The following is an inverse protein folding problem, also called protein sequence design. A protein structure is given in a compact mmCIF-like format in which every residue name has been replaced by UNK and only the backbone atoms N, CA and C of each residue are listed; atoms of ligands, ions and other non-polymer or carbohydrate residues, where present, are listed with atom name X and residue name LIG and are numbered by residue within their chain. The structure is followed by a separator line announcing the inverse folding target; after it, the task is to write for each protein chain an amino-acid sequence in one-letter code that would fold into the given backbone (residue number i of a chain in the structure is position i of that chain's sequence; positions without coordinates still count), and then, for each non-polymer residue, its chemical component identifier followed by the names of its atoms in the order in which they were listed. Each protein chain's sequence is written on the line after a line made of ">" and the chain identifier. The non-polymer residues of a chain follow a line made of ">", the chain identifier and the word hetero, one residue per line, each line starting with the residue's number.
data_IF_452961721848
#
_entry.id   IF_452961721848
#
_cell.length_a   1.000
_cell.length_b   1.000
_cell.length_c   1.000
_cell.angle_alpha   90.00
_cell.angle_beta   90.00
_cell.angle_gamma   90.00
#
_symmetry.space_group_name_H-M   'P 1'
#
loop_
_entity.id
_entity.type
_entity.pdbx_description
1 polymer ?
#
# COMPACT_ATOMS: atom_id res chain seq x y z
N UNK A 1 -33.48 1.32 -17.91
CA UNK A 1 -34.09 0.33 -16.88
C UNK A 1 -32.77 -0.58 -16.02
N UNK A 2 -32.80 -1.79 -16.91
CA UNK A 2 -31.48 -2.52 -16.22
C UNK A 2 -30.13 -1.85 -15.33
N UNK A 3 -29.73 -0.89 -16.11
CA UNK A 3 -28.64 -0.03 -15.65
C UNK A 3 -28.87 0.69 -13.91
N UNK A 4 -30.43 1.21 -14.06
CA UNK A 4 -31.03 1.50 -13.12
C UNK A 4 -31.16 0.27 -11.38
N UNK A 5 -31.32 -0.49 -11.81
CA UNK A 5 -31.43 -1.85 -11.44
C UNK A 5 -30.13 -2.37 -10.30
N UNK A 6 -29.07 -2.36 -11.83
CA UNK A 6 -27.65 -2.72 -11.15
C UNK A 6 -27.59 -2.04 -10.41
N UNK A 7 -27.34 -0.60 -10.76
CA UNK A 7 -26.57 0.42 -9.44
C UNK A 7 -27.33 0.69 -8.30
N UNK A 8 -28.60 0.45 -8.05
CA UNK A 8 -29.63 0.48 -6.88
C UNK A 8 -29.51 -1.01 -6.21
N UNK A 9 -28.87 -1.85 -6.81
CA UNK A 9 -28.65 -3.68 -6.52
C UNK A 9 -27.09 -3.17 -5.59
N UNK A 10 -26.63 -2.44 -6.71
CA UNK A 10 -24.87 -2.20 -5.90
C UNK A 10 -24.56 -1.67 -4.77
N UNK A 11 -25.48 -0.43 -4.61
CA UNK A 11 -25.70 0.51 -3.39
C UNK A 11 -26.41 -0.72 -2.36
N UNK A 12 -27.13 -1.18 -2.29
CA UNK A 12 -27.79 -2.06 -1.35
C UNK A 12 -26.93 -3.08 -0.71
N UNK A 13 -26.12 -4.10 -1.99
CA UNK A 13 -24.85 -4.69 -1.29
C UNK A 13 -23.81 -4.01 -0.80
N UNK A 14 -23.50 -2.55 -1.31
CA UNK A 14 -22.19 -1.93 -0.42
C UNK A 14 -23.01 -1.64 1.00
N UNK A 15 -24.10 -1.32 1.17
CA UNK A 15 -24.68 -0.78 2.53
C UNK A 15 -25.15 -2.44 3.63
N UNK A 16 -25.53 -3.39 2.76
CA UNK A 16 -25.73 -4.34 3.61
C UNK A 16 -24.26 -4.84 4.31
N UNK A 17 -23.17 -5.22 3.30
CA UNK A 17 -22.05 -5.48 3.61
C UNK A 17 -21.68 -4.49 4.33
N UNK A 18 -21.49 -2.99 4.08
CA UNK A 18 -21.31 -1.97 5.18
C UNK A 18 -21.55 -2.26 6.70
N UNK A 19 -22.81 -2.53 6.81
CA UNK A 19 -23.54 -2.62 7.83
C UNK A 19 -23.14 -4.44 8.62
N UNK A 20 -22.45 -5.13 8.15
CA UNK A 20 -22.15 -5.81 8.18
C UNK A 20 -20.71 -6.18 8.98
N UNK A 21 -19.78 -5.51 7.88
CA UNK A 21 -18.49 -4.80 8.33
C UNK A 21 -18.43 -4.08 9.62
N UNK A 22 -19.10 -3.24 9.80
CA UNK A 22 -19.22 -2.27 11.48
C UNK A 22 -19.38 -2.96 12.18
N UNK A 23 -20.14 -4.27 12.10
CA UNK A 23 -20.17 -5.15 13.27
C UNK A 23 -19.11 -5.62 13.43
N UNK A 24 -18.46 -6.55 12.50
CA UNK A 24 -17.38 -7.57 12.22
C UNK A 24 -16.14 -6.35 13.03
N UNK A 25 -16.11 -5.01 12.29
CA UNK A 25 -14.92 -3.89 12.61
C UNK A 25 -14.77 -3.49 13.93
N UNK A 26 -16.32 -3.72 14.34
CA UNK A 26 -16.14 -3.73 16.17
C UNK A 26 -15.41 -4.53 16.97
N UNK A 27 -15.63 -6.08 16.24
CA UNK A 27 -14.74 -6.71 17.10
C UNK A 27 -13.24 -7.17 16.82
N UNK A 28 -13.04 -6.23 15.62
CA UNK A 28 -11.72 -6.85 14.72
C UNK A 28 -11.27 -5.57 13.87
N UNK A 29 -10.98 -4.33 14.54
CA UNK A 29 -10.61 -2.94 13.88
C UNK A 29 -9.54 -3.20 13.30
N UNK A 30 -8.73 -4.17 13.22
CA UNK A 30 -7.27 -4.12 12.81
C UNK A 30 -7.55 -5.04 11.62
N UNK A 31 -8.89 -5.77 10.86
CA UNK A 31 -9.30 -6.24 9.88
C UNK A 31 -9.32 -4.43 8.86
N UNK A 32 -9.74 -3.83 9.71
CA UNK A 32 -9.84 -2.52 8.25
C UNK A 32 -8.81 -1.94 7.86
N UNK A 33 -8.03 -1.60 8.53
CA UNK A 33 -6.55 -2.04 8.18
C UNK A 33 -5.79 -2.76 6.98
N UNK A 34 -6.13 -3.92 7.72
CA UNK A 34 -5.63 -4.80 6.19
C UNK A 34 -6.37 -4.76 5.48
N UNK A 35 -8.07 -4.98 5.21
CA UNK A 35 -8.40 -4.27 3.88
C UNK A 35 -8.38 -3.27 3.25
N UNK A 36 -7.97 -2.34 4.00
CA UNK A 36 -7.52 -1.10 3.03
C UNK A 36 -5.82 -1.16 2.25
N UNK A 37 -5.12 -2.01 2.86
CA UNK A 37 -3.96 -2.70 2.45
C UNK A 37 -4.03 -3.02 1.31
N UNK A 38 -5.20 -4.39 1.20
CA UNK A 38 -4.94 -5.02 0.38
C UNK A 38 -6.12 -5.01 -0.35
N UNK A 39 -7.70 -4.56 0.04
CA UNK A 39 -9.00 -4.73 -0.50
C UNK A 39 -9.28 -3.61 -1.42
N UNK A 40 -9.00 -2.28 -1.99
CA UNK A 40 -9.67 -1.75 -2.72
C UNK A 40 -9.72 -2.33 -3.97
N UNK A 41 -8.41 -3.38 -4.24
CA UNK A 41 -8.66 -4.23 -5.48
C UNK A 41 -9.42 -5.24 -4.98
N UNK A 42 -9.48 -6.19 -4.18
CA UNK A 42 -10.00 -7.00 -4.02
C UNK A 42 -11.66 -6.39 -3.75
N UNK A 43 -12.18 -5.51 -3.36
CA UNK A 43 -13.12 -5.68 -3.55
C UNK A 43 -14.25 -5.35 -4.86
N UNK A 44 -13.43 -4.37 -5.92
CA UNK A 44 -13.83 -4.14 -7.13
C UNK A 44 -13.90 -5.55 -7.80
N UNK A 45 -12.64 -6.10 -7.29
CA UNK A 45 -12.87 -7.70 -8.01
C UNK A 45 -13.92 -8.48 -7.69
N UNK A 46 -14.21 -8.63 -6.83
CA UNK A 46 -15.31 -9.75 -6.06
C UNK A 46 -16.56 -8.77 -6.40
N UNK A 47 -17.22 -7.23 -6.51
CA UNK A 47 -18.20 -7.47 -7.09
C UNK A 47 -18.19 -7.38 -8.64
N UNK A 48 -16.92 -7.25 -9.48
CA UNK A 48 -17.04 -7.28 -10.71
C UNK A 48 -17.36 -9.29 -11.25
N UNK A 49 -17.26 -10.16 -10.31
CA UNK A 49 -17.25 -11.06 -10.19
C UNK A 49 -19.03 -11.80 -10.28
N UNK A 50 -19.08 -10.83 -9.17
CA UNK A 50 -20.60 -10.67 -9.15
C UNK A 50 -21.57 -9.92 -10.33
N UNK A 51 -21.28 -10.06 -11.13
CA UNK A 51 -21.92 -8.92 -12.86
C UNK A 51 -21.56 -7.71 -11.93
N UNK A 52 -20.93 -7.20 -11.14
CA UNK A 52 -21.07 -5.47 -10.70
C UNK A 52 -19.63 -4.78 -11.27
N UNK A 53 -19.31 -3.94 -12.26
CA UNK A 53 -18.39 -3.27 -12.33
C UNK A 53 -18.51 -2.22 -12.02
N UNK A 54 -18.11 -1.91 -10.99
CA UNK A 54 -17.84 -0.32 -9.99
C UNK A 54 -16.52 0.17 -11.20
N UNK A 55 -17.04 1.55 -10.93
CA UNK A 55 -15.94 2.38 -11.91
C UNK A 55 -14.74 2.80 -10.67
N UNK A 56 -13.39 2.84 -10.56
CA UNK A 56 -12.80 3.55 -9.32
C UNK A 56 -13.19 4.75 -8.84
N UNK A 57 -13.83 5.67 -9.23
CA UNK A 57 -14.25 7.25 -9.06
C UNK A 57 -15.63 6.50 -8.53
N UNK A 58 -16.64 5.73 -8.89
CA UNK A 58 -17.94 4.77 -8.02
C UNK A 58 -17.29 4.48 -6.72
N UNK A 59 -16.30 3.65 -7.04
CA UNK A 59 -15.96 2.90 -6.03
C UNK A 59 -15.23 4.29 -4.61
N UNK A 60 -14.70 5.07 -5.33
CA UNK A 60 -14.27 6.65 -4.13
C UNK A 60 -15.34 6.96 -3.59
N UNK A 61 -16.24 7.00 -4.52
CA UNK A 61 -17.48 8.14 -4.31
C UNK A 61 -17.81 7.32 -2.82
N UNK A 62 -18.57 6.13 -3.19
CA UNK A 62 -19.39 5.35 -2.54
C UNK A 62 -17.97 4.82 -0.83
N UNK A 63 -17.02 5.07 -1.60
CA UNK A 63 -15.95 4.51 -0.52
C UNK A 63 -15.93 5.42 0.42
N UNK A 64 -15.74 6.91 0.28
CA UNK A 64 -15.93 8.09 0.84
C UNK A 64 -16.99 8.45 1.51
N UNK A 65 -18.37 7.88 0.60
CA UNK A 65 -19.89 8.48 1.56
C UNK A 65 -19.99 7.39 3.03
N UNK A 66 -19.10 6.09 2.63
CA UNK A 66 -19.19 4.60 3.54
C UNK A 66 -18.45 4.71 4.80
N UNK A 67 -17.21 5.06 4.35
CA UNK A 67 -15.67 4.64 4.98
C UNK A 67 -15.59 5.96 5.85
N UNK A 68 -15.75 7.64 5.26
CA UNK A 68 -15.81 9.23 6.21
C UNK A 68 -16.58 8.80 7.39
N UNK A 69 -17.65 8.81 7.05
CA UNK A 69 -18.57 8.03 8.08
C UNK A 69 -18.36 7.31 9.47
N UNK A 70 -17.86 6.28 8.52
CA UNK A 70 -17.61 4.67 9.58
C UNK A 70 -16.23 4.98 10.60
N UNK A 71 -15.02 6.28 9.70
CA UNK A 71 -13.96 6.46 10.09
C UNK A 71 -14.02 7.51 11.61
N UNK A 72 -15.04 8.54 11.40
CA UNK A 72 -15.42 9.45 12.26
C UNK A 72 -16.23 8.94 13.32
N UNK A 73 -17.39 8.02 12.80
CA UNK A 73 -18.15 7.09 14.27
C UNK A 73 -17.28 6.34 15.00
N UNK A 74 -16.05 5.65 14.34
CA UNK A 74 -14.99 5.38 15.07
C UNK A 74 -14.24 6.49 15.93
N UNK A 75 -14.01 7.38 15.49
CA UNK A 75 -13.01 8.31 16.25
C UNK A 75 -13.65 8.84 17.54
N UNK A 76 -15.12 9.27 17.11
CA UNK A 76 -16.00 9.77 18.05
C UNK A 76 -16.42 8.55 19.16
N UNK A 77 -16.97 7.26 18.80
CA UNK A 77 -17.06 6.19 19.88
C UNK A 77 -15.78 6.58 20.58
N UNK A 78 -14.86 6.22 19.98
CA UNK A 78 -13.69 6.13 20.86
C UNK A 78 -13.41 7.18 21.47
N UNK A 79 -13.50 8.36 21.03
CA UNK A 79 -13.45 9.69 21.70
C UNK A 79 -14.31 9.47 23.37
N UNK A 80 -15.51 8.99 23.04
CA UNK A 80 -16.59 8.93 24.25
C UNK A 80 -16.16 8.19 25.35
N UNK A 81 -15.36 6.40 24.09
CA UNK A 81 -15.14 5.20 25.16
C UNK A 81 -13.49 6.03 26.24
N UNK A 82 -13.05 6.87 25.48
CA UNK A 82 -11.21 7.40 26.22
C UNK A 82 -11.93 8.39 27.27
N UNK A 83 -13.17 9.04 27.84
CA UNK A 83 -13.56 9.34 29.12
C UNK A 83 -13.31 8.59 29.84
N UNK A 84 -13.17 7.32 30.46
CA UNK A 84 -12.89 6.55 30.94
C UNK A 84 -11.79 5.93 31.40
N UNK A 85 -10.74 5.39 30.52
CA UNK A 85 -9.27 4.84 31.30
C UNK A 85 -8.46 4.83 29.83
N UNK A 86 -7.28 5.26 30.69
CA UNK A 86 -6.23 5.91 30.41
C UNK A 86 -6.14 6.78 28.85
N UNK A 87 -4.86 7.65 28.88
CA UNK A 87 -4.56 7.95 27.43
C UNK A 87 -4.11 7.28 26.47
N UNK A 88 -5.27 6.78 25.42
CA UNK A 88 -4.97 5.84 24.60
C UNK A 88 -4.35 6.61 23.12
N UNK A 89 -4.51 7.56 23.12
CA UNK A 89 -3.91 8.02 21.38
C UNK A 89 -1.91 8.06 22.02
N UNK A 90 -1.70 7.15 21.89
CA UNK A 90 -0.08 6.61 21.31
C UNK A 90 0.46 7.90 20.66
N UNK A 91 0.97 8.68 21.16
CA UNK A 91 1.61 9.70 20.46
C UNK A 91 2.01 9.99 19.00
N UNK A 92 1.45 10.03 18.08
CA UNK A 92 1.28 9.90 16.40
C UNK A 92 2.80 10.31 16.09
N UNK A 93 3.22 9.92 15.16
CA UNK A 93 4.39 10.41 15.22
C UNK A 93 4.31 11.92 14.17
N UNK A 94 3.91 12.92 14.84
CA UNK A 94 3.84 14.65 14.45
C UNK A 94 4.55 14.96 13.43
N UNK A 95 5.48 14.42 13.12
CA UNK A 95 6.44 14.29 12.10
C UNK A 95 6.23 14.08 10.70
N UNK A 96 5.34 12.79 10.94
CA UNK A 96 5.17 11.96 9.70
C UNK A 96 3.68 12.62 9.09
N UNK A 97 2.78 12.94 10.20
CA UNK A 97 1.43 13.41 9.72
C UNK A 97 1.64 14.67 9.47
N UNK A 98 2.37 15.48 10.36
CA UNK A 98 2.23 17.15 9.59
C UNK A 98 2.87 17.00 8.40
N UNK A 99 4.70 16.24 7.95
CA UNK A 99 4.68 16.31 6.65
C UNK A 99 3.51 15.76 5.69
N UNK A 100 2.76 14.73 5.94
CA UNK A 100 2.08 14.27 5.15
C UNK A 100 0.83 15.82 4.49
N UNK A 101 0.50 16.21 5.81
CA UNK A 101 -0.40 17.67 5.62
C UNK A 101 0.03 18.23 4.95
N UNK A 102 1.07 18.81 5.38
CA UNK A 102 1.81 19.69 4.41
C UNK A 102 2.12 19.29 2.31
N UNK A 103 2.19 18.11 2.74
CA UNK A 103 2.29 17.99 1.31
C UNK A 103 0.70 17.80 0.62
N UNK A 104 -0.75 17.52 1.14
CA UNK A 104 -1.99 17.73 1.26
C UNK A 104 -2.06 19.41 0.94
N UNK A 105 -1.56 19.78 1.75
CA UNK A 105 -2.21 21.14 1.51
C UNK A 105 -0.82 22.03 0.44
N UNK A 106 0.15 21.22 0.27
CA UNK A 106 0.97 21.60 -1.06
C UNK A 106 0.00 21.46 -2.20
N UNK A 107 -0.15 20.26 -2.17
CA UNK A 107 -1.17 20.29 -3.71
C UNK A 107 -2.06 20.94 -3.60
N UNK A 108 -2.58 21.78 -2.63
CA UNK A 108 -4.14 22.61 -2.90
C UNK A 108 -3.53 23.88 -3.74
N UNK A 109 -2.28 24.29 -2.58
CA UNK A 109 -1.82 25.24 -3.16
C UNK A 109 -1.12 25.27 -5.11
N UNK A 110 -1.05 23.85 -4.98
CA UNK A 110 -0.68 23.83 -6.75
C UNK A 110 -2.05 23.63 -7.85
N UNK A 111 -3.74 23.69 -7.32
CA UNK A 111 -4.05 23.83 -7.75
C UNK A 111 -4.85 25.26 -8.23
N UNK A 112 -3.70 26.10 -7.24
CA UNK A 112 -4.49 27.85 -7.92
C UNK A 112 -3.54 28.25 -8.85
N UNK A 113 -2.60 27.50 -9.46
CA UNK A 113 -1.89 28.10 -10.50
C UNK A 113 -2.14 26.63 -11.63
N UNK A 114 -3.00 25.79 -11.74
CA UNK A 114 -3.24 24.41 -12.20
C UNK A 114 -3.44 24.59 -14.05
N UNK A 115 -3.24 24.46 -15.12
CA UNK A 115 -4.05 24.86 -16.06
C UNK A 115 -4.85 23.69 -16.01
N UNK A 116 -4.77 22.67 -15.83
CA UNK A 116 -5.69 21.28 -15.66
C UNK A 116 -6.58 21.07 -14.55
N UNK A 117 -7.57 22.08 -14.23
CA UNK A 117 -8.16 21.85 -12.95
C UNK A 117 -9.16 20.69 -12.48
N UNK A 118 -9.52 19.85 -14.06
CA UNK A 118 -10.24 18.75 -13.29
C UNK A 118 -9.20 17.66 -12.99
N UNK A 119 -8.28 17.59 -13.66
CA UNK A 119 -7.34 16.39 -13.22
C UNK A 119 -6.75 16.69 -11.60
N UNK A 120 -6.48 18.08 -11.67
CA UNK A 120 -5.90 18.81 -10.29
C UNK A 120 -6.85 18.50 -9.41
N UNK A 121 -8.10 19.01 -9.35
CA UNK A 121 -8.82 18.59 -8.03
C UNK A 121 -9.18 16.88 -7.64
N UNK A 122 -9.18 16.32 -9.20
CA UNK A 122 -9.48 14.82 -8.76
C UNK A 122 -7.91 14.10 -8.01
N UNK A 123 -7.40 14.40 -8.58
CA UNK A 123 -6.07 13.50 -7.76
C UNK A 123 -5.55 14.23 -6.24
N UNK A 124 -6.00 15.86 -5.99
CA UNK A 124 -5.65 16.08 -4.64
C UNK A 124 -6.84 15.69 -3.55
N UNK A 125 -8.53 15.43 -4.06
CA UNK A 125 -9.43 14.45 -3.62
C UNK A 125 -8.99 13.19 -3.54
N UNK A 126 -8.18 12.59 -4.65
CA UNK A 126 -7.83 10.93 -4.36
C UNK A 126 -6.83 10.83 -3.37
N UNK A 127 -5.72 11.87 -2.81
CA UNK A 127 -5.16 11.72 -1.89
C UNK A 127 -5.45 12.32 -0.67
N UNK A 128 -6.67 12.90 -0.68
CA UNK A 128 -6.98 13.25 0.69
C UNK A 128 -7.85 12.13 1.14
N UNK A 129 -8.97 11.70 0.30
CA UNK A 129 -9.59 10.27 0.80
C UNK A 129 -9.21 9.25 0.44
N UNK A 130 -7.78 9.05 0.03
CA UNK A 130 -7.76 7.47 -0.01
C UNK A 130 -6.20 7.68 0.60
N UNK A 131 -5.37 8.34 0.56
CA UNK A 131 -3.97 8.48 1.42
C UNK A 131 -4.28 9.00 2.69
N UNK A 132 -4.62 9.85 2.74
CA UNK A 132 -4.68 10.94 4.22
C UNK A 132 -5.22 10.54 4.87
N UNK A 133 -6.55 10.00 4.40
CA UNK A 133 -7.92 9.62 5.87
C UNK A 133 -7.35 8.23 6.29
N UNK A 134 -7.01 7.16 5.21
CA UNK A 134 -6.59 5.81 5.63
C UNK A 134 -5.40 5.90 6.39
N UNK A 135 -4.76 6.45 6.36
CA UNK A 135 -3.67 6.79 7.38
C UNK A 135 -3.47 6.86 8.82
N UNK A 136 -4.43 7.89 8.97
CA UNK A 136 -5.02 7.83 10.32
C UNK A 136 -5.39 6.23 11.06
N UNK A 137 -6.10 5.32 10.33
CA UNK A 137 -6.63 4.11 11.48
C UNK A 137 -5.32 3.77 11.97
N UNK A 138 -4.28 3.26 11.60
CA UNK A 138 -3.21 2.12 12.12
C UNK A 138 -3.15 3.26 13.54
N UNK A 139 -3.15 4.36 14.15
CA UNK A 139 -2.71 5.10 14.96
C UNK A 139 -4.16 4.67 15.90
N UNK A 140 -5.27 4.60 15.13
CA UNK A 140 -6.53 4.62 15.86
C UNK A 140 -6.94 2.58 16.55
N UNK A 141 -6.77 1.75 15.42
CA UNK A 141 -6.82 0.65 15.40
C UNK A 141 -5.54 -0.34 16.03
N UNK A 142 -4.12 0.09 15.77
CA UNK A 142 -3.15 -0.65 16.50
C UNK A 142 -2.85 0.27 17.81
N UNK A 143 -3.37 -0.60 18.92
CA UNK A 143 -3.37 -0.45 20.09
C UNK A 143 -1.93 -0.71 20.98
N UNK A 144 -1.91 -2.01 20.58
CA UNK A 144 -0.99 -3.03 21.79
C UNK A 144 -0.33 -4.05 20.59
N UNK A 145 1.21 -4.40 21.22
CA UNK A 145 1.24 -5.50 20.52
C UNK A 145 0.44 -7.12 19.72
N UNK A 146 -1.12 -7.16 21.02
CA UNK A 146 -1.55 -7.86 20.16
C UNK A 146 -2.67 -7.64 19.17
N UNK A 147 -2.90 -6.33 19.11
CA UNK A 147 -3.57 -5.80 18.09
C UNK A 147 -2.67 -5.73 16.48
N UNK A 148 -1.27 -5.72 16.63
CA UNK A 148 -0.30 -5.61 15.77
C UNK A 148 -0.04 -7.03 15.06
N UNK A 149 -0.14 -7.98 15.83
CA UNK A 149 -0.24 -9.12 15.20
C UNK A 149 -1.55 -10.06 15.07
N UNK A 150 -2.79 -9.18 15.61
CA UNK A 150 -4.16 -9.41 14.62
C UNK A 150 -4.15 -8.72 13.41
N UNK A 151 -3.01 -7.42 13.61
CA UNK A 151 -3.10 -7.10 12.01
C UNK A 151 -2.45 -7.81 10.66
N UNK A 152 -1.31 -7.74 11.31
CA UNK A 152 -0.37 -9.09 10.58
C UNK A 152 -1.11 -10.15 9.88
N UNK A 153 -1.92 -11.12 11.22
CA UNK A 153 -3.04 -12.06 10.58
C UNK A 153 -3.96 -12.04 9.60
N UNK A 154 -4.98 -10.87 9.78
CA UNK A 154 -5.39 -10.05 9.01
C UNK A 154 -4.92 -10.13 7.49
N UNK A 155 -4.13 -9.08 7.33
CA UNK A 155 -3.20 -9.15 6.72
C UNK A 155 -3.37 -10.17 5.17
N UNK A 156 -2.30 -11.11 6.11
CA UNK A 156 -2.51 -12.47 5.44
C UNK A 156 -3.61 -13.12 4.99
N UNK A 157 -4.26 -12.95 6.09
CA UNK A 157 -5.67 -13.85 5.49
C UNK A 157 -6.95 -13.03 4.74
N UNK A 158 -6.51 -11.66 4.46
CA UNK A 158 -7.14 -10.99 3.43
C UNK A 158 -6.47 -10.93 2.20
N UNK A 159 -4.88 -10.96 2.12
CA UNK A 159 -3.99 -11.21 0.88
C UNK A 159 -4.31 -12.71 0.59
N UNK A 160 -4.64 -13.97 1.14
CA UNK A 160 -4.42 -15.10 0.95
C UNK A 160 -5.40 -15.44 0.31
N UNK A 161 -7.02 -14.99 0.81
CA UNK A 161 -7.81 -15.51 0.65
C UNK A 161 -8.57 -14.44 -0.93
N UNK A 162 -7.87 -13.08 -0.88
CA UNK A 162 -8.03 -12.56 -2.38
C UNK A 162 -7.03 -13.84 -3.74
N UNK A 163 -5.78 -13.92 -3.15
CA UNK A 163 -4.77 -14.70 -4.36
C UNK A 163 -6.02 -15.80 -4.35
N UNK A 164 -6.35 -16.69 -3.15
CA UNK A 164 -6.96 -17.55 -3.38
C UNK A 164 -8.21 -17.86 -4.57
N UNK A 165 -9.25 -16.91 -3.69
CA UNK A 165 -10.62 -16.65 -4.53
C UNK A 165 -10.07 -16.15 -6.33
N UNK A 166 -9.46 -15.60 -6.59
CA UNK A 166 -9.20 -14.76 -7.74
C UNK A 166 -8.23 -15.82 -8.54
N UNK A 167 -7.58 -17.00 -7.86
CA UNK A 167 -7.12 -17.79 -8.75
C UNK A 167 -7.97 -18.65 -8.93
N UNK A 168 -9.24 -19.46 -8.05
CA UNK A 168 -10.04 -20.71 -8.20
C UNK A 168 -11.38 -19.81 -9.37
N UNK A 169 -11.16 -18.68 -9.35
CA UNK A 169 -12.56 -18.14 -10.16
C UNK A 169 -11.45 -17.49 -11.62
N UNK A 170 -10.13 -17.55 -11.92
CA UNK A 170 -9.62 -17.61 -13.00
C UNK A 170 -9.08 -18.90 -13.59
N UNK A 171 -9.18 -20.11 -13.16
CA UNK A 171 -9.18 -21.75 -13.12
C UNK A 171 -10.43 -22.04 -13.58
N UNK A 172 -12.02 -21.40 -13.08
CA UNK A 172 -12.91 -21.83 -13.32
C UNK A 172 -13.96 -21.22 -14.56
N UNK A 173 -13.01 -20.39 -14.88
CA UNK A 173 -12.83 -19.24 -16.40
C UNK A 173 -12.41 -19.49 -17.29
N UNK A 174 -11.77 -20.60 -17.38
CA UNK A 174 -10.54 -20.81 -17.95
C UNK A 174 -9.81 -19.33 -18.72
N UNK A 175 -9.20 -18.57 -17.32
CA UNK A 175 -8.33 -17.58 -17.41
C UNK A 175 -9.10 -16.07 -18.53
N UNK A 176 -10.45 -16.94 -19.13
CA UNK A 176 -11.28 -15.41 -19.84
C UNK A 176 -11.61 -14.24 -18.96
N UNK A 177 -11.23 -14.25 -17.83
CA UNK A 177 -12.19 -13.22 -16.91
C UNK A 177 -10.20 -12.23 -16.70
N UNK A 178 -9.40 -12.79 -17.24
CA UNK A 178 -7.78 -12.18 -16.72
C UNK A 178 -8.22 -11.31 -18.06
N UNK A 179 -8.45 -11.97 -19.67
CA UNK A 179 -9.02 -11.27 -20.41
C UNK A 179 -9.91 -10.62 -20.27
N UNK A 180 -10.92 -10.63 -19.52
CA UNK A 180 -12.07 -9.79 -19.15
C UNK A 180 -12.51 -9.16 -18.58
N UNK A 181 -10.92 -8.47 -17.68
CA UNK A 181 -10.57 -7.41 -16.47
C UNK A 181 -9.97 -6.67 -17.10
N UNK A 182 -10.70 -5.79 -18.35
CA UNK A 182 -10.01 -4.26 -18.66
C UNK A 182 -10.11 -3.76 -17.70
N UNK A 183 -8.90 -2.92 -17.46
CA UNK A 183 -9.01 -1.95 -16.42
C UNK A 183 -9.34 -0.96 -17.08
N UNK A 184 -10.27 0.00 -16.86
CA UNK A 184 -10.95 0.73 -18.02
C UNK A 184 -10.82 1.88 -17.66
N UNK A 185 -9.28 2.28 -17.46
CA UNK A 185 -8.53 3.27 -18.32
C UNK A 185 -8.86 3.16 -19.74
N UNK A 186 -9.05 1.99 -20.31
CA UNK A 186 -9.44 1.54 -21.67
C UNK A 186 -10.54 1.69 -22.29
N UNK A 187 -11.36 2.10 -21.42
CA UNK A 187 -13.35 2.64 -21.81
C UNK A 187 -12.99 3.50 -23.19
N UNK A 188 -12.03 4.79 -23.10
CA UNK A 188 -11.69 5.68 -24.29
C UNK A 188 -10.99 4.83 -25.62
N UNK A 189 -10.87 4.04 -25.83
CA UNK A 189 -8.91 3.33 -26.87
C UNK A 189 -10.00 1.57 -26.81
N UNK A 190 -10.62 1.10 -26.11
CA UNK A 190 -10.95 -0.47 -26.38
C UNK A 190 -10.52 -1.27 -26.26
N UNK A 191 -9.55 -1.31 -25.28
CA UNK A 191 -8.30 -2.44 -25.21
C UNK A 191 -8.47 -3.25 -23.86
N UNK A 192 -8.38 -4.59 -23.97
CA UNK A 192 -7.92 -5.09 -22.67
C UNK A 192 -6.79 -5.64 -22.10
N UNK A 193 -6.94 -4.90 -21.23
CA UNK A 193 -5.35 -5.44 -19.94
C UNK A 193 -5.32 -6.79 -19.66
N UNK A 194 -4.77 -8.13 -19.99
CA UNK A 194 -5.02 -8.97 -19.01
C UNK A 194 -4.38 -8.38 -17.29
N UNK A 195 -5.66 -8.97 -16.70
CA UNK A 195 -6.16 -8.44 -15.38
C UNK A 195 -4.53 -9.14 -13.99
N UNK A 196 -3.82 -9.54 -14.94
CA UNK A 196 -3.02 -10.75 -14.05
C UNK A 196 -2.22 -9.54 -12.98
N UNK A 197 -1.92 -8.63 -12.96
CA UNK A 197 -0.97 -7.67 -12.02
C UNK A 197 -2.12 -7.32 -10.95
N UNK A 198 -2.90 -7.81 -11.04
CA UNK A 198 -4.08 -7.52 -9.44
C UNK A 198 -3.67 -8.30 -8.33
N UNK A 199 -3.58 -9.57 -8.42
CA UNK A 199 -3.14 -11.05 -7.86
C UNK A 199 -1.53 -10.32 -7.33
N UNK A 200 -0.70 -9.80 -8.08
CA UNK A 200 1.10 -9.85 -7.81
C UNK A 200 0.84 -8.71 -6.14
N UNK A 201 0.66 -7.40 -6.15
CA UNK A 201 0.87 -6.80 -4.97
C UNK A 201 -0.22 -7.55 -3.83
N UNK A 202 -0.91 -8.17 -3.61
CA UNK A 202 -1.13 -9.05 -2.58
C UNK A 202 -0.19 -10.09 -2.14
N UNK A 203 0.21 -10.93 -3.24
CA UNK A 203 1.37 -12.02 -2.87
C UNK A 203 2.40 -11.47 -2.66
N UNK A 204 2.76 -10.19 -2.57
CA UNK A 204 4.20 -9.74 -2.45
C UNK A 204 4.37 -8.80 -0.72
N UNK A 205 3.13 -8.43 -0.60
CA UNK A 205 2.68 -7.99 0.68
C UNK A 205 2.38 -9.38 1.79
N UNK A 206 1.51 -10.37 1.21
CA UNK A 206 1.39 -11.75 2.32
C UNK A 206 3.21 -12.52 2.07
N UNK A 207 4.23 -12.27 1.53
CA UNK A 207 5.65 -12.45 1.28
C UNK A 207 6.20 -11.52 2.51
N UNK A 208 6.22 -10.17 2.57
CA UNK A 208 6.63 -9.69 3.43
C UNK A 208 5.97 -9.99 4.66
N UNK A 209 5.09 -9.86 5.04
CA UNK A 209 3.98 -10.24 5.97
C UNK A 209 4.56 -11.82 6.65
N UNK A 210 5.01 -13.21 5.89
CA UNK A 210 5.65 -14.20 6.39
C UNK A 210 6.88 -13.93 6.51
N UNK A 211 7.81 -13.29 5.74
CA UNK A 211 8.99 -12.81 6.40
C UNK A 211 9.07 -11.81 7.60
N UNK A 212 8.32 -11.49 7.94
CA UNK A 212 8.43 -10.32 9.38
C UNK A 212 7.71 -11.24 10.26
N UNK A 213 6.80 -12.28 10.30
CA UNK A 213 6.70 -13.03 10.92
C UNK A 213 7.51 -14.46 11.48
N UNK A 214 8.81 -14.60 10.24
CA UNK A 214 9.33 -15.54 10.43
C UNK A 214 10.90 -14.59 11.43
N UNK A 215 11.09 -13.08 11.16
CA UNK A 215 12.20 -12.58 11.85
C UNK A 215 11.30 -11.91 13.06
N UNK A 216 10.27 -12.18 13.46
CA UNK A 216 9.76 -12.30 14.84
C UNK A 216 9.69 -13.49 15.98
N UNK A 217 10.35 -14.20 15.16
CA UNK A 217 10.25 -15.76 16.04
C UNK A 217 11.95 -16.26 16.20
N UNK A 218 12.58 -16.82 17.30
CA UNK A 218 14.21 -16.98 17.65
C UNK A 218 14.26 -18.26 17.39
N UNK A 219 13.10 -19.00 17.28
CA UNK A 219 13.08 -20.72 16.97
C UNK A 219 11.71 -21.61 16.04
N UNK A 220 12.30 -21.80 15.02
CA UNK A 220 10.71 -22.85 14.66
C UNK A 220 11.22 -23.58 12.87
N UNK A 221 10.53 -24.25 12.81
CA UNK A 221 10.04 -25.17 11.37
C UNK A 221 9.50 -23.63 10.59
N UNK A 222 8.64 -22.60 11.02
CA UNK A 222 7.78 -21.69 10.46
C UNK A 222 8.74 -20.73 9.60
N UNK A 223 10.09 -20.64 9.99
CA UNK A 223 10.82 -20.01 9.57
C UNK A 223 11.35 -20.66 7.80
N UNK A 224 11.26 -21.98 7.55
CA UNK A 224 11.21 -22.52 6.48
C UNK A 224 10.01 -22.08 5.29
N UNK A 225 9.06 -21.88 5.77
CA UNK A 225 7.66 -21.64 4.96
C UNK A 225 7.76 -20.46 4.06
N UNK A 226 8.59 -19.22 4.37
CA UNK A 226 8.50 -18.17 3.27
C UNK A 226 9.71 -18.54 1.91
N UNK A 227 10.71 -19.23 2.24
CA UNK A 227 11.47 -20.04 1.40
C UNK A 227 11.07 -20.98 0.61
N UNK A 228 9.81 -22.01 1.20
CA UNK A 228 9.33 -22.60 0.67
C UNK A 228 7.99 -22.29 -0.40
N UNK A 229 7.56 -21.08 0.09
CA UNK A 229 6.46 -20.18 -0.73
C UNK A 229 6.96 -19.10 -1.84
N UNK A 230 8.60 -18.88 -1.98
CA UNK A 230 9.11 -18.08 -2.84
C UNK A 230 9.03 -18.77 -3.94
N UNK A 231 8.96 -20.05 -4.54
CA UNK A 231 8.87 -20.44 -5.91
C UNK A 231 7.72 -20.41 -6.39
N UNK A 232 6.51 -20.25 -5.31
CA UNK A 232 5.21 -20.20 -5.36
C UNK A 232 4.65 -18.90 -6.48
N UNK A 233 5.22 -17.79 -5.11
CA UNK A 233 5.30 -16.33 -5.66
C UNK A 233 5.76 -15.84 -7.05
N UNK A 234 7.05 -16.56 -6.99
CA UNK A 234 7.87 -16.03 -7.87
C UNK A 234 7.20 -16.78 -9.12
N UNK A 235 6.73 -18.21 -9.19
CA UNK A 235 5.78 -18.88 -10.35
C UNK A 235 4.53 -17.71 -10.93
N UNK A 236 3.64 -17.74 -9.77
CA UNK A 236 2.45 -16.53 -10.26
C UNK A 236 3.10 -15.50 -10.49
N UNK A 237 3.80 -14.50 -10.14
CA UNK A 237 4.07 -13.16 -10.70
C UNK A 237 4.91 -13.34 -11.91
N UNK A 238 5.45 -14.47 -12.24
CA UNK A 238 6.61 -14.68 -14.16
C UNK A 238 5.17 -15.25 -14.79
N UNK A 239 4.01 -15.97 -14.71
CA UNK A 239 3.03 -16.28 -15.36
C UNK A 239 1.92 -15.03 -15.56
N UNK A 240 1.84 -14.19 -14.55
CA UNK A 240 1.47 -12.38 -14.82
C UNK A 240 1.72 -12.19 -15.58
N UNK A 241 3.33 -12.02 -16.11
CA UNK A 241 3.81 -11.10 -17.27
C UNK A 241 4.23 -9.72 -16.80
N UNK A 242 4.35 -9.73 -16.09
CA UNK A 242 4.30 -8.73 -14.90
C UNK A 242 5.68 -8.02 -14.20
N UNK A 243 6.05 -7.46 -14.63
CA UNK A 243 8.19 -6.93 -14.88
C UNK A 243 8.17 -6.28 -13.65
N UNK A 244 7.35 -5.16 -13.17
CA UNK A 244 7.49 -4.24 -11.93
C UNK A 244 7.19 -5.21 -11.26
N UNK A 245 6.24 -5.75 -10.91
CA UNK A 245 5.87 -6.99 -9.75
C UNK A 245 6.72 -7.89 -9.57
N UNK A 246 7.71 -8.24 -10.63
CA UNK A 246 8.68 -9.05 -10.56
C UNK A 246 10.16 -8.38 -10.11
N UNK A 247 9.93 -7.34 -9.90
CA UNK A 247 11.39 -6.46 -9.68
C UNK A 247 10.94 -6.27 -8.24
N UNK A 248 9.46 -5.57 -8.11
CA UNK A 248 9.31 -5.71 -6.28
C UNK A 248 9.37 -6.87 -5.85
N UNK A 249 9.36 -7.98 -6.53
CA UNK A 249 9.29 -9.31 -5.39
C UNK A 249 11.22 -9.81 -5.44
N UNK A 250 11.48 -9.27 -6.40
CA UNK A 250 12.71 -9.34 -6.18
C UNK A 250 13.28 -8.63 -5.01
N UNK A 251 13.08 -7.33 -4.87
CA UNK A 251 13.34 -6.56 -3.97
C UNK A 251 13.09 -6.61 -2.42
N UNK A 252 11.86 -6.64 -2.86
CA UNK A 252 10.98 -7.38 -1.35
C UNK A 252 11.94 -8.57 -0.69
N UNK A 253 12.07 -9.68 -1.27
CA UNK A 253 12.50 -10.94 -1.21
C UNK A 253 14.34 -10.72 -0.83
N UNK A 254 15.28 -10.06 -1.66
CA UNK A 254 16.11 -9.71 -0.60
C UNK A 254 16.29 -8.62 0.40
N UNK A 255 15.54 -7.80 0.54
CA UNK A 255 15.05 -7.25 1.69
C UNK A 255 15.20 -8.01 2.34
N UNK A 256 13.66 -8.71 2.88
CA UNK A 256 13.08 -9.53 3.39
C UNK A 256 14.25 -10.33 3.99
N UNK A 257 14.64 -11.49 3.24
CA UNK A 257 15.29 -12.51 3.42
C UNK A 257 17.01 -11.79 4.43
N UNK A 258 17.75 -10.65 3.78
CA UNK A 258 18.40 -10.32 4.34
C UNK A 258 18.43 -10.24 5.42
N UNK A 259 17.25 -9.00 6.10
CA UNK A 259 17.02 -9.07 7.65
C UNK A 259 16.73 -10.22 8.23
N UNK A 260 15.70 -10.96 7.61
CA UNK A 260 15.77 -12.48 8.51
C UNK A 260 16.48 -13.02 8.56
N UNK A 261 17.48 -13.46 7.77
CA UNK A 261 18.57 -14.28 8.00
C UNK A 261 19.67 -13.74 8.15
N UNK A 262 20.08 -11.94 8.72
CA UNK A 262 21.64 -11.81 8.50
C UNK A 262 22.33 -11.92 9.38
N UNK A 263 22.15 -13.17 10.39
CA UNK A 263 22.87 -13.93 11.08
C UNK A 263 23.17 -15.24 11.24
N UNK A 264 22.55 -15.99 9.24
CA UNK A 264 22.32 -17.38 9.02
C UNK A 264 22.81 -17.30 7.48
N UNK A 265 23.92 -16.41 7.38
CA UNK A 265 24.52 -16.01 5.77
C UNK A 265 24.14 -17.12 4.49
N UNK A 266 24.28 -18.56 5.02
CA UNK A 266 24.21 -19.64 4.32
C UNK A 266 22.43 -19.71 3.94
N UNK A 267 21.75 -19.84 5.11
CA UNK A 267 20.34 -19.39 4.54
C UNK A 267 19.72 -18.77 3.62
N UNK A 268 20.55 -17.31 3.80
CA UNK A 268 20.34 -16.11 3.34
C UNK A 268 21.08 -16.56 1.65
N UNK A 269 21.60 -16.82 1.42
CA UNK A 269 22.24 -17.26 0.32
C UNK A 269 21.66 -18.30 -0.44
N UNK A 270 20.90 -19.53 0.22
CA UNK A 270 20.30 -20.21 -0.39
C UNK A 270 19.28 -19.96 -1.06
N UNK A 271 18.46 -19.12 -0.29
CA UNK A 271 16.83 -18.32 -0.39
C UNK A 271 17.33 -17.61 -1.67
N UNK A 272 18.57 -16.83 -2.16
CA UNK A 272 18.98 -16.47 -2.84
C UNK A 272 19.03 -17.20 -4.24
N UNK A 273 19.47 -18.34 -4.07
CA UNK A 273 19.53 -19.87 -5.52
C UNK A 273 18.51 -19.91 -5.51
N UNK A 274 17.72 -20.28 -4.63
CA UNK A 274 16.11 -20.74 -4.73
C UNK A 274 15.14 -19.68 -5.42
N UNK A 275 15.91 -18.50 -5.53
CA UNK A 275 15.13 -17.38 -6.28
C UNK A 275 15.95 -17.41 -7.55
N UNK A 276 16.72 -17.06 -7.66
CA UNK A 276 17.73 -17.37 -8.86
C UNK A 276 17.31 -18.25 -9.97
N UNK A 277 17.51 -19.29 -9.30
CA UNK A 277 16.74 -20.82 -10.10
C UNK A 277 15.19 -20.99 -10.72
N UNK A 278 14.76 -20.35 -9.44
CA UNK A 278 13.27 -20.19 -9.89
C UNK A 278 13.31 -19.02 -10.96
N UNK A 279 13.67 -17.91 -10.94
CA UNK A 279 13.66 -17.12 -11.47
C UNK A 279 13.87 -17.46 -13.37
N UNK A 280 15.22 -18.20 -12.94
CA UNK A 280 16.09 -19.05 -14.67
C UNK A 280 14.57 -20.42 -15.21
N UNK A 281 14.16 -20.99 -14.18
CA UNK A 281 13.24 -21.88 -14.62
C UNK A 281 12.20 -21.12 -15.02
N UNK A 282 11.19 -20.72 -14.52
CA UNK A 282 10.57 -19.97 -14.95
C UNK A 282 10.61 -19.12 -16.87
N UNK A 283 11.25 -18.28 -16.67
CA UNK A 283 11.59 -17.64 -17.88
C UNK A 283 11.85 -18.97 -18.63
N UNK A 284 12.80 -19.93 -18.89
CA UNK A 284 12.98 -21.23 -19.85
C UNK A 284 11.49 -21.68 -19.93
N UNK A 285 11.01 -22.17 -18.90
CA UNK A 285 9.62 -23.03 -19.29
C UNK A 285 8.17 -21.77 -19.70
N UNK A 286 8.79 -20.49 -19.35
CA UNK A 286 7.41 -19.63 -19.60
C UNK A 286 6.74 -19.74 -20.99
N UNK A 287 5.67 -20.01 -21.09
CA UNK A 287 5.37 -19.55 -23.25
C UNK A 287 5.38 -19.10 -23.65
N UNK A 288 5.62 -18.64 -24.80
CA UNK A 288 6.45 -18.02 -25.88
C UNK A 288 5.75 -16.41 -25.42
N UNK A 289 4.48 -16.55 -25.34
CA UNK A 289 3.39 -14.81 -25.14
C UNK A 289 4.68 -14.48 -23.91
N UNK A 290 4.46 -15.30 -22.68
CA UNK A 290 4.90 -14.40 -21.57
C UNK A 290 6.37 -14.22 -21.58
N UNK A 291 7.22 -14.77 -22.58
CA UNK A 291 8.54 -14.65 -22.54
C UNK A 291 8.27 -13.27 -23.52
N UNK A 292 8.13 -13.00 -24.26
CA UNK A 292 7.57 -11.92 -25.48
C UNK A 292 7.55 -10.99 -24.29
N UNK A 293 5.75 -10.67 -23.47
CA UNK A 293 5.41 -10.29 -23.23
C UNK A 293 6.81 -9.44 -21.88
N UNK A 294 7.63 -10.49 -21.39
CA UNK A 294 8.74 -9.96 -20.40
C UNK A 294 10.20 -9.28 -21.32
N UNK A 295 10.24 -9.58 -22.44
CA UNK A 295 11.33 -9.28 -23.51
C UNK A 295 10.67 -8.18 -23.76
N UNK A 296 9.37 -8.08 -24.65
CA UNK A 296 9.35 -7.72 -25.82
C UNK A 296 9.63 -6.13 -26.01
N UNK A 297 9.08 -5.16 -24.98
CA UNK A 297 8.88 -3.60 -24.97
C UNK A 297 9.88 -2.74 -24.62
N UNK A 298 11.36 -2.96 -24.97
CA UNK A 298 12.01 -1.82 -24.85
C UNK A 298 12.41 -1.98 -26.36
N UNK A 299 12.38 -2.03 -27.65
CA UNK A 299 13.15 -2.06 -28.60
C UNK A 299 11.80 -1.66 -30.07
N UNK A 300 10.39 -2.03 -29.73
CA UNK A 300 9.50 -2.22 -30.66
C UNK A 300 8.49 -0.61 -29.83
N UNK A 301 8.46 0.34 -30.73
CA UNK A 301 8.07 1.79 -29.77
C UNK A 301 6.37 1.98 -30.74
N UNK A 302 5.36 0.58 -31.26
CA UNK A 302 4.89 0.68 -32.52
C UNK A 302 3.90 -0.73 -31.77
N UNK A 303 3.65 -1.81 -31.35
CA UNK A 303 2.85 -2.22 -30.94
C UNK A 303 1.22 -1.62 -29.81
N UNK A 304 0.66 -1.33 -30.91
CA UNK A 304 -0.47 -0.61 -30.87
C UNK A 304 -1.39 -0.77 -29.37
N UNK A 305 -1.21 -1.60 -29.04
CA UNK A 305 -1.78 -2.28 -27.89
C UNK A 305 -1.95 -2.08 -26.25
N UNK A 306 -1.00 -1.70 -26.04
CA UNK A 306 -1.19 -1.31 -24.10
C UNK A 306 0.12 0.00 -23.87
N UNK A 307 -0.39 0.68 -22.80
CA UNK A 307 0.44 1.35 -21.98
C UNK A 307 1.64 0.67 -21.29
N UNK A 308 2.40 0.65 -22.65
CA UNK A 308 3.78 -0.41 -22.40
C UNK A 308 5.32 0.17 -21.97
N UNK A 309 6.09 -0.39 -21.94
CA UNK A 309 7.64 0.54 -21.46
C UNK A 309 7.48 1.51 -21.77
N UNK A 310 7.80 1.44 -23.51
CA UNK A 310 8.21 2.58 -24.54
C UNK A 310 7.17 3.84 -24.03
N UNK A 311 5.97 3.73 -23.44
CA UNK A 311 5.12 4.67 -23.47
C UNK A 311 5.73 5.43 -21.94
N UNK A 312 6.34 4.83 -21.19
CA UNK A 312 6.88 5.27 -20.02
C UNK A 312 8.18 5.75 -20.14
N UNK A 313 8.80 5.40 -21.07
CA UNK A 313 9.98 5.95 -21.77
C UNK A 313 9.64 7.62 -22.36
N UNK A 314 8.90 7.39 -22.78
CA UNK A 314 8.65 9.26 -23.51
C UNK A 314 7.95 9.83 -22.58
N UNK A 315 7.26 8.90 -21.75
CA UNK A 315 6.55 10.43 -20.48
C UNK A 315 7.99 11.05 -20.00
N UNK A 316 9.10 9.81 -19.49
CA UNK A 316 10.14 9.83 -18.69
C UNK A 316 11.19 11.63 -19.71
N UNK A 317 11.27 11.00 -20.98
CA UNK A 317 12.09 11.78 -21.98
C UNK A 317 11.53 13.19 -21.73
N UNK A 318 10.15 13.26 -21.52
CA UNK A 318 10.00 14.90 -21.05
C UNK A 318 10.14 15.44 -20.02
N UNK A 319 10.11 14.88 -19.18
CA UNK A 319 10.25 15.52 -17.94
C UNK A 319 11.12 16.43 -18.07
N UNK A 320 12.27 16.82 -18.25
CA UNK A 320 13.80 17.44 -18.50
C UNK A 320 12.66 18.78 -18.95
N UNK A 321 12.43 18.76 -20.24
CA UNK A 321 11.87 20.09 -20.99
C UNK A 321 10.66 20.74 -20.09
N UNK A 322 10.17 20.19 -19.25
CA UNK A 322 8.78 20.24 -18.88
C UNK A 322 9.39 21.16 -17.51
N UNK A 323 10.05 20.14 -16.45
CA UNK A 323 11.01 20.59 -15.61
C UNK A 323 11.42 21.83 -15.65
N UNK A 324 12.32 22.04 -16.68
CA UNK A 324 13.23 23.41 -16.80
C UNK A 324 12.29 24.81 -16.68
N UNK A 325 11.00 24.74 -17.05
CA UNK A 325 9.88 25.78 -17.65
C UNK A 325 9.67 26.31 -16.05
N UNK A 326 9.32 25.37 -15.14
CA UNK A 326 9.12 25.98 -14.39
C UNK A 326 9.59 25.13 -12.41
N UNK A 327 10.97 25.39 -12.24
CA UNK A 327 11.83 24.35 -11.44
C UNK A 327 11.19 24.44 -9.76
N UNK A 328 10.86 25.64 -9.73
CA UNK A 328 10.63 25.62 -8.14
C UNK A 328 9.25 25.34 -7.62
N UNK A 329 8.20 25.98 -8.35
CA UNK A 329 6.90 25.92 -8.02
C UNK A 329 5.70 24.47 -9.01
N UNK A 330 6.94 24.06 -9.97
CA UNK A 330 6.10 23.40 -10.94
C UNK A 330 4.86 24.02 -12.09
N UNK A 331 4.56 23.21 -12.34
CA UNK A 331 3.36 23.83 -13.80
C UNK A 331 2.37 23.62 -12.59
N UNK A 332 1.77 22.75 -11.70
CA UNK A 332 0.69 23.32 -10.81
C UNK A 332 0.33 22.14 -10.75
N UNK A 333 -0.90 21.70 -9.91
CA UNK A 333 -1.08 20.31 -9.36
C UNK A 333 -2.09 19.28 -10.44
N UNK A 334 -1.64 18.35 -11.19
CA UNK A 334 -2.42 18.08 -12.49
C UNK A 334 -2.15 17.81 -13.78
N UNK A 335 -1.17 19.04 -13.54
CA UNK A 335 -0.59 19.37 -15.15
C UNK A 335 -0.20 19.08 -16.59
N UNK A 336 0.54 17.57 -15.76
CA UNK A 336 1.39 16.31 -16.66
C UNK A 336 0.31 16.23 -17.72
N UNK A 337 -0.79 15.55 -17.65
CA UNK A 337 -1.56 15.21 -18.99
C UNK A 337 -1.78 16.71 -20.07
N UNK A 338 -1.88 17.98 -19.77
CA UNK A 338 -1.69 18.95 -20.29
C UNK A 338 -0.77 18.99 -21.05
N UNK A 339 0.48 19.05 -20.41
CA UNK A 339 1.60 19.57 -20.83
C UNK A 339 2.43 18.54 -21.73
N UNK A 340 1.76 17.06 -21.64
CA UNK A 340 2.51 15.77 -21.93
C UNK A 340 1.46 15.82 -23.45
N UNK A 341 0.44 15.65 -23.71
CA UNK A 341 -0.34 15.65 -24.80
C UNK A 341 -1.15 16.55 -24.98
N UNK A 342 -1.51 18.05 -24.56
CA UNK A 342 -2.35 18.96 -24.83
C UNK A 342 -3.77 18.92 -24.39
N UNK A 343 -3.92 17.56 -23.79
CA UNK A 343 -5.44 17.47 -23.64
C UNK A 343 -5.82 17.04 -21.84
N UNK A 344 -7.21 17.76 -21.54
CA UNK A 344 -7.06 17.36 -19.66
C UNK A 344 -7.65 15.91 -19.69
N UNK A 345 -7.14 14.95 -19.97
CA UNK A 345 -7.23 13.75 -19.32
C UNK A 345 -6.80 12.76 -18.44
N UNK A 346 -6.87 11.44 -18.70
CA UNK A 346 -6.09 10.17 -17.52
C UNK A 346 -4.58 10.44 -18.06
N UNK A 347 -3.78 11.12 -18.04
CA UNK A 347 -2.19 10.65 -17.91
C UNK A 347 -0.87 11.08 -17.03
N UNK A 348 0.00 10.37 -16.39
CA UNK A 348 0.53 11.12 -15.86
C UNK A 348 2.31 9.32 -16.44
N UNK A 349 3.32 10.43 -15.52
CA UNK A 349 4.43 10.00 -16.04
C UNK A 349 4.91 8.53 -15.62
N UNK A 350 3.76 7.99 -15.10
CA UNK A 350 4.68 6.50 -14.55
C UNK A 350 5.18 6.82 -13.56
N UNK A 351 5.79 7.46 -12.94
CA UNK A 351 6.89 8.06 -11.96
C UNK A 351 6.59 9.17 -11.17
N UNK A 352 6.06 8.78 -9.72
CA UNK A 352 5.41 9.49 -9.19
C UNK A 352 6.59 10.65 -8.31
N UNK A 353 8.02 10.75 -8.43
CA UNK A 353 8.92 11.47 -8.35
C UNK A 353 8.88 12.68 -9.34
N UNK A 354 8.92 12.09 -10.73
CA UNK A 354 8.92 12.59 -12.01
C UNK A 354 7.72 13.98 -12.33
N UNK A 355 6.45 13.29 -12.16
CA UNK A 355 4.91 13.84 -11.86
C UNK A 355 5.07 14.89 -10.27
N UNK A 356 5.59 14.79 -9.45
CA UNK A 356 5.86 15.63 -8.30
C UNK A 356 6.68 16.91 -9.05
N UNK A 357 8.09 16.31 -9.43
CA UNK A 357 8.87 17.21 -10.15
C UNK A 357 8.46 18.22 -11.07
N UNK A 358 7.51 17.74 -11.95
CA UNK A 358 7.13 18.54 -12.88
C UNK A 358 5.38 19.52 -12.55
N UNK A 359 4.60 19.13 -11.66
CA UNK A 359 3.52 19.18 -11.03
C UNK A 359 3.83 20.92 -10.25
N UNK A 360 4.95 20.15 -9.45
CA UNK A 360 4.73 20.88 -8.10
C UNK A 360 6.18 20.99 -7.61
N UNK A 361 7.35 20.96 -8.57
CA UNK A 361 8.82 21.43 -8.66
C UNK A 361 9.60 20.69 -7.57
N UNK A 362 10.72 21.83 -7.19
CA UNK A 362 11.74 21.19 -6.42
C UNK A 362 10.96 21.31 -4.86
N UNK A 363 10.02 21.65 -4.88
CA UNK A 363 9.54 21.94 -3.59
C UNK A 363 8.32 20.72 -2.85
N UNK A 364 7.87 20.61 -3.86
CA UNK A 364 6.70 19.68 -3.74
C UNK A 364 7.51 18.67 -3.88
N UNK A 365 8.78 18.04 -4.27
CA UNK A 365 9.58 17.05 -4.54
C UNK A 365 10.09 16.72 -3.06
N UNK A 366 10.76 18.06 -2.22
CA UNK A 366 11.57 18.19 -1.10
C UNK A 366 10.23 17.27 0.04
N UNK A 367 9.14 17.98 -0.32
CA UNK A 367 8.18 17.62 0.82
C UNK A 367 8.21 16.15 1.09
N UNK A 368 7.73 15.89 -0.18
CA UNK A 368 7.75 13.90 -0.69
C UNK A 368 9.02 13.59 0.01
N UNK A 369 10.48 13.67 -0.90
CA UNK A 369 11.21 13.02 -0.25
C UNK A 369 11.63 13.29 1.66
N UNK A 370 11.17 14.50 2.25
CA UNK A 370 11.11 14.51 3.56
C UNK A 370 10.14 13.62 4.33
N UNK A 371 8.97 13.07 3.55
CA UNK A 371 7.98 11.96 3.80
C UNK A 371 8.82 10.32 3.89
N UNK A 372 9.74 10.33 2.70
CA UNK A 372 10.41 8.77 2.66
C UNK A 372 10.85 8.98 3.89
N UNK A 373 12.52 10.09 3.76
CA UNK A 373 13.28 10.10 4.81
C UNK A 373 12.96 9.49 6.23
N UNK A 374 11.25 10.11 6.51
CA UNK A 374 11.40 10.10 8.00
C UNK A 374 10.90 8.35 8.51
N UNK A 375 10.57 7.59 7.20
CA UNK A 375 9.76 6.38 7.38
C UNK A 375 11.49 5.52 7.17
N UNK A 376 11.69 6.02 6.37
CA UNK A 376 12.86 4.86 6.20
C UNK A 376 13.85 4.84 7.44
N UNK A 377 14.17 6.02 7.71
CA UNK A 377 15.30 6.61 8.86
C UNK A 377 14.81 6.04 10.02
N UNK A 378 13.24 5.84 10.43
CA UNK A 378 13.02 5.08 11.83
C UNK A 378 13.36 3.18 11.40
N UNK A 379 12.76 2.65 10.29
CA UNK A 379 12.54 1.28 9.81
C UNK A 379 14.52 0.62 10.02
N UNK A 380 15.18 2.05 9.15
CA UNK A 380 16.42 1.19 9.02
C UNK A 380 17.07 1.62 10.57
N UNK A 381 16.62 2.19 11.61
CA UNK A 381 17.41 2.30 12.48
C UNK A 381 17.01 0.84 14.01
N UNK A 382 15.68 0.68 13.27
CA UNK A 382 15.13 -0.67 14.11
C UNK A 382 15.81 -1.86 13.17
N UNK A 383 15.74 -2.01 11.92
CA UNK A 383 17.00 -3.23 11.48
C UNK A 383 18.38 -3.59 11.91
N UNK A 384 19.03 -2.07 12.05
CA UNK A 384 20.07 -1.95 12.16
C UNK A 384 20.98 -2.37 13.63
N UNK A 385 20.04 -1.90 14.62
CA UNK A 385 20.17 -1.92 15.80
C UNK A 385 19.57 -2.61 16.93
N UNK A 386 18.21 -3.14 16.22
CA UNK A 386 17.32 -4.35 16.93
C UNK A 386 17.51 -5.44 16.96
N UNK A 387 17.43 -6.10 18.14
CA UNK A 387 17.48 -7.68 18.12
C UNK A 387 16.42 -7.94 17.14
N UNK A 388 17.36 -9.28 16.23
CA UNK A 388 16.68 -10.22 15.48
C UNK A 388 16.00 -11.17 16.35
N UNK A 389 14.64 -11.81 16.34
CA UNK A 389 13.93 -12.67 16.79
C UNK A 389 12.59 -12.23 17.62
N UNK A 390 12.89 -10.25 17.65
CA UNK A 390 11.90 -9.77 18.44
C UNK A 390 10.56 -9.15 17.55
N UNK A 391 9.47 -8.98 17.94
CA UNK A 391 8.05 -8.02 17.50
C UNK A 391 8.89 -7.30 16.79
N UNK A 392 9.67 -6.40 17.46
CA UNK A 392 10.08 -5.00 16.98
C UNK A 392 10.85 -5.18 15.43
N UNK A 393 11.54 -6.31 15.48
CA UNK A 393 12.60 -6.15 14.20
C UNK A 393 11.65 -6.97 13.07
N UNK A 394 10.84 -8.12 13.22
CA UNK A 394 9.65 -8.51 12.40
C UNK A 394 8.77 -7.57 11.97
N UNK A 395 8.22 -6.40 12.87
CA UNK A 395 7.43 -5.79 12.28
C UNK A 395 8.13 -4.22 11.27
N UNK A 396 8.98 -4.12 11.89
CA UNK A 396 11.10 -3.62 10.71
C UNK A 396 10.87 -4.06 9.83
N UNK A 397 10.62 -5.14 9.80
CA UNK A 397 11.01 -6.50 8.57
C UNK A 397 9.91 -6.06 7.78
N UNK A 398 8.26 -6.08 8.07
CA UNK A 398 7.20 -6.29 7.18
C UNK A 398 7.53 -4.69 6.35
N UNK A 399 7.82 -3.32 7.47
CA UNK A 399 7.50 -2.43 6.79
C UNK A 399 8.60 -2.27 6.48
N UNK A 400 9.85 -2.36 6.03
CA UNK A 400 11.23 -2.64 4.99
C UNK A 400 10.61 -3.39 3.50
N UNK A 401 9.48 -4.15 3.78
CA UNK A 401 9.18 -5.09 2.61
C UNK A 401 7.91 -3.84 1.79
N UNK A 402 7.04 -3.71 2.84
CA UNK A 402 6.13 -2.44 2.26
C UNK A 402 6.54 -1.03 1.11
N UNK A 403 8.05 -0.75 1.96
CA UNK A 403 8.37 0.29 1.63
C UNK A 403 9.02 0.18 0.28
N UNK A 404 9.30 -1.10 0.14
CA UNK A 404 10.51 -1.49 -1.32
C UNK A 404 8.98 -1.70 -2.56
N UNK A 405 7.69 -1.98 -1.78
CA UNK A 405 7.22 -2.73 -2.82
C UNK A 405 6.41 -1.19 -2.80
N UNK A 406 6.39 -0.13 -2.38
CA UNK A 406 5.86 1.15 -2.48
C UNK A 406 7.27 2.28 -3.52
N UNK A 407 8.51 1.92 -3.27
CA UNK A 407 9.31 2.31 -4.08
C UNK A 407 9.13 1.93 -5.41
N UNK A 408 9.26 1.12 -5.89
CA UNK A 408 9.05 0.22 -7.16
C UNK A 408 7.73 0.61 -7.58
N UNK A 409 6.58 0.68 -7.02
CA UNK A 409 5.17 1.38 -7.62
C UNK A 409 5.15 2.76 -7.93
N UNK A 410 5.78 3.54 -7.25
CA UNK A 410 6.20 5.16 -7.34
C UNK A 410 7.04 4.86 -8.43
N UNK A 411 8.37 4.41 -8.52
CA UNK A 411 8.95 4.55 -9.49
C UNK A 411 8.35 4.06 -11.11
N UNK A 412 7.41 3.08 -11.29
CA UNK A 412 7.01 2.48 -12.15
C UNK A 412 6.06 2.42 -12.64
N UNK A 413 5.11 2.47 -12.04
CA UNK A 413 3.77 2.36 -11.93
C UNK A 413 2.80 3.38 -11.65
N UNK A 414 2.70 4.11 -10.34
CA UNK A 414 1.73 5.31 -10.22
C UNK A 414 2.00 6.59 -10.16
N UNK A 415 0.90 7.19 -9.87
CA UNK A 415 1.32 8.81 -9.78
C UNK A 415 0.51 8.80 -8.23
N UNK A 416 0.98 10.39 -7.73
CA UNK A 416 0.98 10.54 -6.03
C UNK A 416 -0.12 10.17 -5.80
N UNK A 417 -1.37 10.56 -6.23
CA UNK A 417 -2.54 9.88 -5.89
C UNK A 417 -2.97 8.77 -5.79
N UNK A 418 -2.60 7.71 -6.53
CA UNK A 418 -2.41 6.35 -6.04
C UNK A 418 -1.68 6.29 -5.10
N UNK A 419 0.05 6.33 -5.54
CA UNK A 419 1.07 5.86 -4.66
C UNK A 419 0.66 6.23 -3.37
N UNK A 420 0.58 7.63 -3.28
CA UNK A 420 -0.02 8.18 -1.68
C UNK A 420 -0.85 6.95 -0.68
N UNK A 421 -1.92 5.87 -1.07
CA UNK A 421 -2.55 5.84 -0.51
C UNK A 421 -2.24 4.64 0.25
N UNK A 422 -1.39 3.91 -0.92
CA UNK A 422 -0.83 2.49 0.34
C UNK A 422 1.20 2.78 0.45
N UNK A 423 1.59 3.85 -0.06
CA UNK A 423 2.69 4.39 1.17
C UNK A 423 2.26 5.29 2.53
N UNK A 424 1.18 6.07 2.32
CA UNK A 424 0.93 6.63 3.49
C UNK A 424 0.20 5.49 4.87
N UNK A 425 -0.47 4.58 4.40
CA UNK A 425 -1.06 3.68 5.00
C UNK A 425 -0.20 2.93 5.80
N UNK A 426 0.94 2.32 5.21
CA UNK A 426 2.11 1.35 5.63
C UNK A 426 3.09 2.08 6.40
N UNK A 427 3.39 3.29 5.66
CA UNK A 427 4.51 4.07 6.45
C UNK A 427 3.35 4.17 7.94
N UNK A 428 1.86 4.92 7.62
CA UNK A 428 1.37 4.64 9.42
C UNK A 428 1.50 3.30 10.17
N UNK A 429 1.12 2.05 9.35
CA UNK A 429 1.15 0.98 10.18
C UNK A 429 2.41 0.81 10.74
N UNK A 430 3.77 0.85 10.08
CA UNK A 430 4.73 0.42 10.35
C UNK A 430 5.48 1.59 11.73
N UNK A 431 5.21 2.68 11.16
CA UNK A 431 5.84 3.34 12.57
C UNK A 431 5.03 3.54 13.88
N UNK A 432 3.46 3.00 13.15
CA UNK A 432 2.89 2.99 15.06
C UNK A 432 3.25 1.75 15.26
N UNK A 433 3.27 0.26 14.33
CA UNK A 433 3.91 -0.76 15.31
C UNK A 433 4.77 -1.14 15.99
N UNK A 434 5.87 -0.05 15.27
CA UNK A 434 7.13 0.25 16.03
C UNK A 434 7.06 1.18 17.33
N UNK A 435 6.67 1.83 17.26
CA UNK A 435 6.13 2.86 18.41
C UNK A 435 5.71 2.27 19.70
N UNK A 436 4.53 1.10 19.46
CA UNK A 436 3.74 0.67 20.74
C UNK A 436 4.77 -0.51 21.24
N UNK A 437 5.98 -1.12 20.40
CA UNK A 437 6.48 -2.10 20.68
C UNK A 437 7.85 -1.71 21.50
N UNK A 438 8.42 -0.78 21.12
CA UNK A 438 9.23 -0.13 21.73
C UNK A 438 8.96 0.27 23.11
N UNK A 439 7.43 0.86 23.15
CA UNK A 439 7.04 1.12 24.71
C UNK A 439 6.62 0.19 25.35
N UNK A 440 6.08 -1.23 25.36
CA UNK A 440 6.28 -2.48 25.97
C UNK A 440 7.52 -2.76 26.08
N UNK A 441 8.35 -2.67 25.60
CA UNK A 441 9.97 -3.09 25.40
C UNK A 441 10.42 -1.97 26.69
N UNK A 442 10.38 -0.39 27.30
CA UNK A 442 10.19 -0.05 28.09
C UNK A 442 9.21 -0.05 29.28
N UNK A 443 8.03 -0.48 29.51
CA UNK A 443 7.48 -1.23 30.52
C UNK A 443 8.29 -2.44 30.95
N UNK A 444 8.17 -3.48 29.83
CA UNK A 444 9.00 -4.23 30.85
C UNK A 444 9.98 -4.34 31.45
N UNK A 445 11.28 -3.23 30.79
CA UNK A 445 12.26 -2.74 31.54
C UNK A 445 12.45 -2.21 33.09
N UNK A 446 11.37 -2.00 33.35
CA UNK A 446 11.18 -1.33 34.83
C UNK A 446 10.76 -2.23 35.74
N UNK A 447 11.55 -1.92 37.07
CA UNK A 447 11.42 -2.84 38.16
C UNK A 447 10.21 -2.73 38.65
N UNK A 448 9.66 -3.84 38.45
CA UNK A 448 7.87 -4.10 39.65
C UNK A 448 8.16 -3.64 41.00
N UNK A 449 7.65 -2.20 41.27
CA UNK A 449 8.03 -1.79 41.98
C UNK A 449 8.10 -0.17 42.52
N UNK A 450 8.21 0.30 40.94
CA UNK A 450 9.13 2.01 41.03
C UNK A 450 7.70 3.04 40.33
N UNK A 451 6.42 1.75 39.56
CA UNK A 451 5.39 2.36 38.93
C UNK A 451 4.52 3.26 40.50
N UNK A 452 4.50 1.96 41.16
CA UNK A 452 3.56 2.40 42.14
C UNK A 452 3.85 3.31 43.27
N UNK A 453 5.10 3.87 43.26
CA UNK A 453 5.37 5.12 44.03
C UNK A 453 5.52 6.37 43.71
N UNK A 454 5.52 6.66 42.20
CA UNK A 454 5.23 8.22 41.57
C UNK A 454 3.71 8.08 41.38
N UNK A 455 3.01 7.26 41.39
CA UNK A 455 1.20 7.32 41.12
C UNK A 455 0.51 7.35 41.97
N UNK A 456 0.91 6.77 42.96
CA UNK A 456 -0.42 6.83 44.79
C UNK A 456 0.03 8.02 45.19
N UNK A 457 1.06 9.00 45.32
CA UNK A 457 0.87 10.49 46.07
C UNK A 457 -0.12 10.94 45.19
N UNK A 458 -0.75 10.84 44.02
CA UNK A 458 -1.07 11.84 43.46
C UNK A 458 -2.95 11.55 43.37
N UNK A 459 -3.11 10.34 43.63
CA UNK A 459 -4.77 9.88 44.11
C UNK A 459 -4.35 9.46 45.82
N UNK A 460 -3.73 10.26 46.54
CA UNK A 460 -4.01 10.14 47.61
C UNK A 460 -4.48 11.92 48.73
N UNK A 461 -3.80 13.17 47.32
CA UNK A 461 -4.59 14.32 47.60
C UNK A 461 -5.92 14.04 47.50
N UNK A 462 -6.48 13.56 48.61
CA UNK A 462 -7.99 13.95 49.15
C UNK A 462 -8.33 15.53 48.24
N UNK A 463 -9.75 15.64 48.52
CA UNK A 463 -10.48 16.85 47.77
C UNK A 463 -9.93 17.79 48.42
N UNK A 464 -8.90 19.18 48.45
CA UNK A 464 -8.88 19.81 49.19
C UNK A 464 -10.01 20.94 49.76
N UNK A 465 -9.95 20.56 51.25
CA UNK A 465 -11.25 21.01 52.35
C UNK A 465 -11.14 22.65 51.96
#
# INVERSE_FOLDING_TARGET
>A
MQEILTTQFVWAVLLVGGLMGVVVLAKAPELLVAVLLVGPEYIQFILRILGYPVSRRTFAAAGAVVFIPVVILFLVMRMVQVREREPIIGRPNFSFVGVALVMGVWLLVGLTYTDSWWYGDRKTAEYFMFGLAPMFLPFVFLRDRTSVRRFLFWAILVAGTYVLIASSYSLATEGTIFAALPFRVSEQVGMAIPGHGVLSTPLVITMGALLAFSASRTSGKLRVLPILLLPVVALYIVLAGTRSNLVSFLFVSSVGFWFTYKKHRAAFLVALLVLAITAALLVAYAPPEVQERMFSSWIEPKTRHGAGGAERIEHLKAVPAQFVQAPILGHGTGDWPLLYTGLEWYAFPHNMFAEILVENGLVGLFILLTLWFVVVRRIWRILRDGEPGTGLYGIAVFGGCLLAIETTNALAHFGIAHAACTFLLTSAVTLRATYLEQEAVTSEARPPGEIDTLVRPVLKAGPLA
#
